data_IF_253870343917
#
_entry.id   IF_253870343917
#
_cell.length_a   1.000
_cell.length_b   1.000
_cell.length_c   1.000
_cell.angle_alpha   90.00
_cell.angle_beta   90.00
_cell.angle_gamma   90.00
#
_symmetry.space_group_name_H-M   'P 1'
#
loop_
_entity.id
_entity.type
_entity.pdbx_description
1 polymer ?
#
# COMPACT_ATOMS: atom_id res chain seq x y z
N UNK A 1 -21.34 4.68 -6.46
CA UNK A 1 -19.92 5.42 -6.15
C UNK A 1 -19.92 4.61 -4.87
N UNK A 2 -18.08 4.15 -5.43
CA UNK A 2 -17.12 3.25 -3.99
C UNK A 2 -16.32 4.12 -3.17
N UNK A 3 -16.25 4.01 -2.22
CA UNK A 3 -15.01 4.50 -1.22
C UNK A 3 -14.20 3.25 -1.30
N UNK A 4 -13.20 3.77 -1.96
CA UNK A 4 -11.54 2.68 -1.23
C UNK A 4 -10.76 3.59 -0.59
N UNK A 5 -10.01 2.47 0.19
CA UNK A 5 -8.93 2.93 0.86
C UNK A 5 -7.24 2.87 0.43
N UNK A 6 -6.72 4.13 0.36
CA UNK A 6 -5.37 3.88 -0.56
C UNK A 6 -4.55 4.55 0.81
N UNK A 7 -3.07 4.12 0.00
CA UNK A 7 -2.34 4.42 1.09
C UNK A 7 -1.20 4.71 0.43
N UNK A 8 -0.30 5.82 0.61
CA UNK A 8 0.83 6.50 -0.16
C UNK A 8 2.01 5.19 0.37
N UNK A 9 2.77 5.08 -0.64
CA UNK A 9 4.08 4.09 -1.10
C UNK A 9 5.12 5.31 -0.31
N UNK A 10 6.21 4.98 0.85
CA UNK A 10 7.28 6.21 1.12
C UNK A 10 8.38 5.83 0.06
N UNK A 11 9.13 6.57 -0.62
CA UNK A 11 9.96 6.51 -1.09
C UNK A 11 11.59 6.20 -0.29
N UNK A 12 11.43 6.84 0.81
CA UNK A 12 12.73 7.39 2.04
C UNK A 12 12.59 6.35 2.81
N UNK A 13 13.71 5.24 3.40
CA UNK A 13 13.55 4.65 4.95
C UNK A 13 13.18 5.80 5.75
N UNK A 14 11.96 5.44 6.79
CA UNK A 14 11.48 6.02 7.89
C UNK A 14 10.44 7.18 7.64
N UNK A 15 10.13 7.41 6.22
CA UNK A 15 8.80 7.75 5.81
C UNK A 15 7.57 7.26 6.39
N UNK A 16 6.39 7.56 7.11
CA UNK A 16 5.15 7.28 7.70
C UNK A 16 4.26 6.84 6.68
N UNK A 17 3.68 5.75 5.73
CA UNK A 17 2.52 5.68 5.18
C UNK A 17 1.27 6.49 5.57
N UNK A 18 0.91 7.27 4.52
CA UNK A 18 -0.55 7.66 4.92
C UNK A 18 -1.78 7.18 4.54
N UNK A 19 -2.82 6.72 4.95
CA UNK A 19 -3.72 6.21 4.65
C UNK A 19 -5.08 7.41 4.56
N UNK A 20 -6.05 6.94 3.52
CA UNK A 20 -7.23 7.98 3.24
C UNK A 20 -8.29 7.27 2.42
N UNK A 21 -9.43 7.87 2.54
CA UNK A 21 -10.58 7.32 1.91
C UNK A 21 -10.84 8.16 0.54
N UNK A 22 -11.21 7.56 -0.58
CA UNK A 22 -11.13 8.16 -1.47
C UNK A 22 -12.42 7.44 -2.72
N UNK A 23 -13.46 8.88 -2.48
CA UNK A 23 -14.88 8.15 -3.54
C UNK A 23 -14.24 8.14 -5.08
N UNK A 24 -14.16 6.88 -5.46
CA UNK A 24 -14.14 6.86 -7.08
C UNK A 24 -14.83 5.63 -7.69
N UNK A 25 -15.49 5.99 -8.57
CA UNK A 25 -16.44 5.33 -9.53
C UNK A 25 -15.50 3.81 -9.59
N UNK A 26 -16.42 2.68 -10.08
CA UNK A 26 -16.21 1.56 -10.50
C UNK A 26 -15.72 1.48 -12.03
N UNK A 27 -16.22 1.94 -12.88
CA UNK A 27 -15.54 2.28 -14.04
C UNK A 27 -14.11 3.04 -14.41
N UNK A 28 -13.75 3.79 -13.25
CA UNK A 28 -12.84 4.53 -13.39
C UNK A 28 -11.66 3.77 -13.29
N UNK A 29 -9.96 4.05 -13.57
CA UNK A 29 -9.01 3.24 -13.49
C UNK A 29 -8.56 3.51 -11.92
N UNK A 30 -7.75 2.79 -11.10
CA UNK A 30 -7.13 2.83 -9.87
C UNK A 30 -6.27 4.14 -10.08
N UNK A 31 -6.52 4.88 -9.02
CA UNK A 31 -5.55 6.21 -8.51
C UNK A 31 -4.17 5.58 -8.55
N UNK A 32 -3.03 6.24 -9.53
CA UNK A 32 -1.38 5.94 -9.08
C UNK A 32 -1.13 7.10 -8.52
N UNK A 33 -1.67 8.25 -8.18
CA UNK A 33 -0.77 9.59 -7.68
C UNK A 33 -2.00 10.05 -6.61
N UNK A 34 -1.06 10.57 -5.39
CA UNK A 34 -2.65 11.12 -4.56
C UNK A 34 -2.76 12.72 -5.31
N UNK A 35 -3.71 13.05 -5.61
CA UNK A 35 -4.16 14.23 -5.87
C UNK A 35 -3.21 15.57 -5.17
N UNK A 36 -3.26 15.61 -3.80
CA UNK A 36 -3.36 16.76 -2.96
C UNK A 36 -1.71 16.03 -2.89
N UNK A 37 -1.03 15.65 -2.84
CA UNK A 37 0.47 15.27 -2.31
C UNK A 37 1.57 14.73 -3.57
N UNK A 38 0.89 14.59 -4.71
CA UNK A 38 1.65 13.46 -5.82
C UNK A 38 2.35 12.97 -5.69
N UNK A 39 1.96 12.47 -4.24
CA UNK A 39 3.04 11.00 -3.93
C UNK A 39 2.44 9.69 -4.42
N UNK A 40 3.28 8.95 -4.91
CA UNK A 40 2.50 6.93 -5.39
C UNK A 40 1.61 6.74 -4.50
N UNK A 41 0.58 5.88 -4.42
CA UNK A 41 -0.09 5.56 -4.08
C UNK A 41 -0.67 4.46 -4.50
N UNK A 42 -1.50 3.35 -3.67
CA UNK A 42 -1.72 2.25 -4.37
C UNK A 42 -3.14 1.51 -3.53
N UNK A 43 -3.70 1.25 -3.80
CA UNK A 43 -5.12 1.04 -3.47
C UNK A 43 -5.04 -0.15 -1.86
N UNK A 44 -5.75 -0.14 -0.81
CA UNK A 44 -5.44 -0.97 0.30
C UNK A 44 -6.48 -1.66 -0.31
N UNK A 45 -6.51 -3.43 -0.52
CA UNK A 45 -7.77 -4.27 -0.42
C UNK A 45 -7.50 -4.94 0.88
N UNK A 46 -8.29 -4.20 1.82
CA UNK A 46 -9.00 -5.39 2.84
C UNK A 46 -10.06 -6.45 2.85
N UNK A 47 -9.31 -7.38 2.20
CA UNK A 47 -10.30 -9.03 2.12
C UNK A 47 -9.59 -9.27 3.10
N UNK A 48 -10.26 -10.57 4.14
CA UNK A 48 -10.57 -11.48 4.62
C UNK A 48 -8.59 -12.43 4.72
N UNK A 49 -7.96 -12.43 5.38
CA UNK A 49 -6.53 -12.85 5.87
C UNK A 49 -6.64 -14.06 4.90
N UNK A 50 -6.61 -14.18 3.62
CA UNK A 50 -5.60 -16.01 3.21
C UNK A 50 -4.11 -15.53 3.18
N UNK A 51 -3.45 -15.92 4.57
CA UNK A 51 -2.17 -16.05 5.17
C UNK A 51 -1.59 -16.63 3.88
N UNK A 52 -1.80 -17.01 2.41
CA UNK A 52 -0.81 -17.92 1.61
C UNK A 52 0.71 -17.74 1.59
N UNK A 53 1.91 -18.02 3.05
CA UNK A 53 3.17 -17.35 3.59
C UNK A 53 4.47 -17.49 2.15
N UNK A 54 4.28 -16.02 1.60
CA UNK A 54 4.90 -15.67 0.88
C UNK A 54 5.81 -14.49 0.94
N UNK A 55 7.04 -14.46 1.44
CA UNK A 55 7.61 -13.43 1.58
C UNK A 55 7.40 -12.41 2.27
N UNK A 56 7.24 -12.24 3.67
CA UNK A 56 6.99 -11.03 4.24
C UNK A 56 8.54 -10.41 4.23
N UNK A 57 8.12 -8.96 4.60
CA UNK A 57 9.16 -7.89 4.98
C UNK A 57 9.71 -8.17 5.59
N UNK A 58 9.53 -8.71 6.92
CA UNK A 58 10.59 -9.19 8.31
C UNK A 58 11.43 -10.59 7.76
N UNK A 59 11.40 -10.91 6.49
CA UNK A 59 12.45 -11.82 5.88
C UNK A 59 14.22 -11.27 6.64
N UNK A 60 14.37 -11.02 7.54
CA UNK A 60 15.11 -10.46 8.58
C UNK A 60 16.70 -11.00 7.69
N UNK A 61 17.30 -10.66 7.60
CA UNK A 61 18.55 -10.36 7.40
C UNK A 61 19.62 -11.06 8.46
N UNK A 62 19.52 -12.35 8.44
CA UNK A 62 20.67 -13.18 9.16
C UNK A 62 21.46 -13.45 8.58
N UNK A 63 22.94 -12.53 8.64
CA UNK A 63 24.36 -13.17 8.48
C UNK A 63 24.86 -14.84 9.04
N UNK A 64 24.19 -15.51 7.54
CA UNK A 64 25.45 -17.30 7.40
C UNK A 64 26.55 -16.78 8.48
N UNK A 65 26.70 -17.44 9.90
CA UNK A 65 27.45 -17.97 10.54
C UNK A 65 28.41 -19.14 10.11
N UNK A 66 29.52 -18.96 9.64
CA UNK A 66 30.34 -20.33 9.25
C UNK A 66 30.31 -21.11 10.27
#
# INVERSE_FOLDING_TARGET
MATYVYETIPKKPGQKPRQFEFEQKMSDPALTHDPKTGVPVRRLIVGGSLITRGTSILSMNRPKRR
#
